data_IF_027777902039
#
_entry.id   IF_027777902039
#
_cell.length_a   1.000
_cell.length_b   1.000
_cell.length_c   1.000
_cell.angle_alpha   90.00
_cell.angle_beta   90.00
_cell.angle_gamma   90.00
#
_symmetry.space_group_name_H-M   'P 1'
#
loop_
_entity.id
_entity.type
_entity.pdbx_description
1 polymer ?
#
# COMPACT_ATOMS: atom_id res chain seq x y z
N UNK A 1 -1.97 2.88 14.68
CA UNK A 1 -1.23 1.83 14.50
C UNK A 1 0.23 2.48 14.00
N UNK A 2 1.63 2.53 14.75
CA UNK A 2 2.34 3.18 13.91
C UNK A 2 3.53 1.96 13.60
N UNK A 3 3.73 1.91 12.33
CA UNK A 3 4.74 0.55 12.08
C UNK A 3 6.28 1.48 10.77
N UNK A 4 6.99 0.72 11.47
CA UNK A 4 8.66 1.39 10.86
C UNK A 4 9.08 0.20 10.17
N UNK A 5 8.89 1.05 8.70
CA UNK A 5 9.54 -0.04 8.01
C UNK A 5 10.68 1.00 7.09
N UNK A 6 11.83 -0.13 5.96
CA UNK A 6 12.70 1.02 5.25
C UNK A 6 12.06 -0.23 4.15
N UNK A 7 12.64 1.39 3.31
CA UNK A 7 12.36 1.42 1.94
C UNK A 7 13.82 1.09 1.10
N UNK A 8 13.81 0.36 0.27
CA UNK A 8 15.03 -0.65 -0.62
C UNK A 8 15.36 0.31 -1.92
N UNK A 9 16.48 -0.53 -2.33
CA UNK A 9 17.22 0.16 -3.63
C UNK A 9 16.33 0.38 -4.51
N UNK A 10 15.09 -0.44 -4.98
CA UNK A 10 14.29 0.16 -6.33
C UNK A 10 12.90 0.65 -5.16
N UNK A 11 12.68 1.38 -4.70
CA UNK A 11 11.90 2.04 -3.99
C UNK A 11 10.22 1.39 -3.37
N UNK A 12 10.78 -0.02 -3.29
CA UNK A 12 9.66 -0.44 -2.71
C UNK A 12 9.86 -0.52 -0.77
N UNK A 13 8.54 -0.58 -0.53
CA UNK A 13 8.40 -1.26 0.81
C UNK A 13 7.17 -1.74 1.30
N UNK A 14 7.67 -2.93 2.28
CA UNK A 14 6.88 -3.97 2.58
C UNK A 14 5.37 -3.43 3.53
N UNK A 15 4.24 -3.86 3.52
CA UNK A 15 3.50 -3.24 3.91
C UNK A 15 3.13 -4.42 4.46
N UNK A 16 3.06 -4.41 5.86
CA UNK A 16 3.01 -5.51 6.97
C UNK A 16 1.80 -6.30 6.93
N UNK A 17 1.84 -7.81 7.15
CA UNK A 17 0.42 -8.28 7.08
C UNK A 17 -0.57 -8.08 7.67
N UNK A 18 -0.24 -7.62 9.00
CA UNK A 18 -1.45 -7.19 9.74
C UNK A 18 -2.46 -5.94 9.44
N UNK A 19 -1.98 -5.24 8.65
CA UNK A 19 -2.13 -4.58 8.00
C UNK A 19 -2.84 -4.49 6.75
N UNK A 20 -2.48 -5.79 5.86
CA UNK A 20 -2.85 -6.25 5.01
C UNK A 20 -4.14 -6.45 5.11
N UNK A 21 -4.21 -7.31 6.03
CA UNK A 21 -5.15 -8.09 6.36
C UNK A 21 -6.78 -6.94 6.68
N UNK A 22 -6.19 -6.46 7.61
CA UNK A 22 -7.19 -5.25 8.23
C UNK A 22 -8.06 -4.44 6.74
N UNK A 23 -7.09 -4.25 5.35
CA UNK A 23 -7.44 -3.98 4.50
C UNK A 23 -8.00 -4.88 3.78
N UNK A 24 -8.00 -6.32 3.59
CA UNK A 24 -8.61 -7.10 2.82
C UNK A 24 -7.61 -6.98 1.24
N UNK A 25 -6.25 -6.71 1.77
CA UNK A 25 -4.98 -6.66 0.61
C UNK A 25 -4.19 -8.02 0.38
N UNK A 26 -4.34 -8.36 -0.62
CA UNK A 26 -3.16 -9.82 -0.85
C UNK A 26 -3.14 -9.25 -2.16
N UNK A 27 -1.50 -10.45 -2.30
CA UNK A 27 -0.45 -10.24 -3.43
C UNK A 27 -1.52 -10.05 -4.73
N UNK A 28 -0.84 -9.57 -5.70
CA UNK A 28 -1.44 -9.22 -7.12
C UNK A 28 -2.46 -8.10 -7.07
N UNK A 29 -3.10 -7.76 -5.96
CA UNK A 29 -3.78 -6.63 -5.60
C UNK A 29 -3.75 -5.18 -6.36
N UNK A 30 -3.94 -4.64 -6.69
CA UNK A 30 -3.50 -3.33 -7.39
C UNK A 30 -4.08 -2.19 -6.20
N UNK A 31 -3.11 -1.20 -6.09
CA UNK A 31 -3.33 -0.28 -4.71
C UNK A 31 -2.80 1.37 -5.71
N UNK A 32 -4.10 1.93 -4.94
CA UNK A 32 -3.66 3.69 -5.72
C UNK A 32 -2.95 4.47 -4.40
N UNK A 33 -1.60 4.85 -5.06
CA UNK A 33 -0.95 5.77 -4.68
C UNK A 33 -1.16 7.35 -4.67
N UNK A 34 -1.21 7.85 -3.93
CA UNK A 34 -1.59 9.64 -3.89
C UNK A 34 -0.74 10.03 -2.45
N UNK A 35 -0.22 11.05 -3.62
CA UNK A 35 0.89 11.67 -2.89
C UNK A 35 0.24 12.81 -2.01
N UNK A 36 0.94 12.86 -0.73
CA UNK A 36 0.51 14.10 0.08
C UNK A 36 1.62 15.00 0.14
N UNK A 37 1.09 16.64 1.22
CA UNK A 37 2.36 17.61 1.27
C UNK A 37 3.03 16.88 1.77
N UNK A 38 3.22 15.83 2.78
CA UNK A 38 4.27 15.59 3.48
C UNK A 38 4.44 13.67 3.66
N UNK A 39 3.70 13.47 2.76
CA UNK A 39 3.68 11.74 3.18
C UNK A 39 2.75 11.28 1.77
N UNK A 40 2.48 9.81 1.68
CA UNK A 40 1.83 9.15 0.46
C UNK A 40 0.63 8.26 1.25
N UNK A 41 -0.23 8.16 0.55
CA UNK A 41 -1.65 7.61 1.31
C UNK A 41 -1.44 6.27 0.12
N UNK A 42 -2.01 4.77 0.54
CA UNK A 42 -1.92 4.12 -0.16
C UNK A 42 -3.42 3.48 0.51
N UNK A 43 -4.24 3.35 -0.60
CA UNK A 43 -5.47 2.69 -0.40
C UNK A 43 -5.25 1.31 -1.79
N UNK A 44 -6.52 0.45 -1.28
CA UNK A 44 -6.94 -0.42 -1.90
C UNK A 44 -7.56 0.34 -3.52
N UNK A 45 -7.05 -0.06 -4.51
CA UNK A 45 -7.91 0.39 -5.90
C UNK A 45 -8.98 -0.48 -6.40
N UNK A 46 -9.94 -0.15 -6.56
CA UNK A 46 -11.42 -0.71 -7.05
C UNK A 46 -11.80 -0.67 -8.46
N UNK A 47 -11.18 0.59 -8.79
CA UNK A 47 -11.56 0.85 -10.21
C UNK A 47 -10.79 -0.30 -11.46
N UNK A 48 -9.49 -0.78 -10.79
CA UNK A 48 -8.92 -1.89 -11.45
C UNK A 48 -9.70 -3.11 -11.91
N UNK A 49 -10.62 -3.14 -10.95
CA UNK A 49 -10.89 -4.53 -10.74
C UNK A 49 -11.84 -4.76 -12.39
N UNK A 50 -12.54 -3.39 -13.08
CA UNK A 50 -12.83 -3.55 -14.06
C UNK A 50 -12.28 -3.41 -15.84
N UNK A 51 -10.97 -3.77 -15.55
CA UNK A 51 -10.23 -3.45 -16.52
C UNK A 51 -10.19 -4.67 -17.30
#
# INVERSE_FOLDING_TARGET
MCVVRRIDDLGRVVIPKEIRKRLGIEAGDVLEVVELSDGVLILPCEKDKEA
#
